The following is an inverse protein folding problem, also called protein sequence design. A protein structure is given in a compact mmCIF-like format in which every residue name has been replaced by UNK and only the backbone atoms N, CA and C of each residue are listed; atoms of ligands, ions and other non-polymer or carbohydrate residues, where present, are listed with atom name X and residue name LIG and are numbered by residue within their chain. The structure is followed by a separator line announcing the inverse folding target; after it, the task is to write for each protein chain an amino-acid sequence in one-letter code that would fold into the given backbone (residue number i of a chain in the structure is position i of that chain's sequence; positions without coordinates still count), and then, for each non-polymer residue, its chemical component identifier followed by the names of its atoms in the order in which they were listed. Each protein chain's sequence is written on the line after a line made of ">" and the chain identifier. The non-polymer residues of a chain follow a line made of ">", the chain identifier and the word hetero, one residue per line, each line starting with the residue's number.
data_IF_118706855843
#
_entry.id   IF_118706855843
#
_cell.length_a   1.000
_cell.length_b   1.000
_cell.length_c   1.000
_cell.angle_alpha   90.00
_cell.angle_beta   90.00
_cell.angle_gamma   90.00
#
_symmetry.space_group_name_H-M   'P 1'
#
loop_
_entity.id
_entity.type
_entity.pdbx_description
1 polymer ?
#
# COMPACT_ATOMS: atom_id res chain seq x y z
N UNK A 1 -33.37 8.58 -7.73
CA UNK A 1 -31.77 9.70 -8.38
C UNK A 1 -31.58 8.71 -9.67
N UNK A 2 -31.15 9.66 -10.66
CA UNK A 2 -29.65 9.24 -11.44
C UNK A 2 -28.66 8.95 -10.67
N UNK A 3 -28.70 7.70 -11.47
CA UNK A 3 -27.09 7.78 -11.17
C UNK A 3 -25.60 8.86 -11.71
N UNK A 4 -24.77 8.96 -10.67
CA UNK A 4 -23.37 9.42 -11.08
C UNK A 4 -22.75 9.21 -12.21
N UNK A 5 -22.31 9.49 -13.67
CA UNK A 5 -21.88 9.04 -14.75
C UNK A 5 -20.71 9.26 -14.01
N UNK A 6 -19.54 8.32 -14.47
CA UNK A 6 -17.87 8.27 -14.88
C UNK A 6 -17.95 8.44 -16.39
N UNK A 7 -17.20 9.41 -16.98
CA UNK A 7 -16.84 9.36 -18.35
C UNK A 7 -15.86 8.49 -18.88
N UNK A 8 -14.49 8.82 -17.84
CA UNK A 8 -13.37 7.99 -17.76
C UNK A 8 -13.60 6.63 -17.31
N UNK A 9 -12.81 5.45 -17.95
CA UNK A 9 -12.76 4.37 -16.95
C UNK A 9 -12.12 4.33 -15.70
N UNK A 10 -12.61 3.91 -14.67
CA UNK A 10 -11.80 3.13 -13.76
C UNK A 10 -11.09 2.00 -14.23
N UNK A 11 -9.40 1.65 -13.97
CA UNK A 11 -9.27 0.38 -13.91
C UNK A 11 -9.51 -0.28 -12.44
N UNK A 12 -10.02 -1.37 -13.02
CA UNK A 12 -10.50 -2.77 -11.25
C UNK A 12 -9.56 -3.67 -11.93
N UNK A 13 -9.12 -4.23 -11.02
CA UNK A 13 -8.36 -5.30 -10.70
C UNK A 13 -8.89 -5.78 -9.77
N UNK A 14 -9.63 -7.09 -9.95
CA UNK A 14 -10.11 -8.12 -8.90
C UNK A 14 -9.20 -8.73 -8.35
N UNK A 15 -9.78 -9.52 -7.53
CA UNK A 15 -8.27 -10.48 -6.70
C UNK A 15 -8.96 -11.79 -6.63
N UNK A 16 -8.56 -12.49 -4.87
CA UNK A 16 -8.44 -13.61 -4.76
C UNK A 16 -9.57 -13.99 -3.51
N UNK A 17 -10.00 -14.96 -3.04
CA UNK A 17 -10.29 -15.90 -1.30
C UNK A 17 -11.72 -14.93 -0.72
N UNK A 18 -11.32 -14.25 0.27
CA UNK A 18 -12.48 -13.86 0.80
C UNK A 18 -12.42 -11.77 0.24
N UNK A 19 -11.38 -11.33 -0.22
CA UNK A 19 -11.52 -10.05 -0.59
C UNK A 19 -12.34 -10.08 -1.85
N UNK A 20 -12.05 -10.97 -2.26
CA UNK A 20 -13.13 -11.21 -3.82
C UNK A 20 -14.48 -10.78 -3.66
N UNK A 21 -14.91 -11.97 -2.51
CA UNK A 21 -16.44 -11.73 -2.06
C UNK A 21 -16.74 -10.44 -1.59
N UNK A 22 -15.69 -9.80 -0.67
CA UNK A 22 -16.05 -8.50 -0.47
C UNK A 22 -16.13 -7.69 -1.45
N UNK A 23 -15.66 -7.46 -2.31
CA UNK A 23 -15.26 -6.68 -3.61
C UNK A 23 -16.75 -7.02 -4.29
N UNK A 24 -17.36 -7.91 -4.71
CA UNK A 24 -18.68 -8.02 -5.37
C UNK A 24 -19.10 -7.66 -4.14
N UNK A 25 -19.54 -7.55 -2.97
CA UNK A 25 -20.52 -6.92 -1.90
C UNK A 25 -20.50 -5.85 -2.15
N UNK A 26 -19.58 -4.97 -2.36
CA UNK A 26 -19.04 -3.70 -1.79
C UNK A 26 -19.68 -3.30 -3.15
N UNK A 27 -19.71 -3.19 -4.64
CA UNK A 27 -20.09 -2.59 -6.01
C UNK A 27 -21.06 -2.85 -5.86
N UNK A 28 -21.75 -4.19 -5.35
CA UNK A 28 -23.43 -4.36 -5.21
C UNK A 28 -24.30 -3.53 -4.51
N UNK A 29 -23.27 -3.03 -2.82
CA UNK A 29 -24.23 -2.52 -2.01
C UNK A 29 -24.54 -1.44 -1.50
N UNK A 30 -22.71 -0.68 -2.15
CA UNK A 30 -22.32 0.60 -2.10
C UNK A 30 -22.05 1.35 -2.79
N UNK A 31 -21.96 0.88 -4.48
CA UNK A 31 -21.61 1.65 -5.78
C UNK A 31 -22.21 1.34 -6.66
N UNK A 32 -22.91 0.08 -7.28
CA UNK A 32 -23.74 0.40 -8.21
C UNK A 32 -24.77 1.07 -7.99
N UNK A 33 -25.62 0.76 -6.53
CA UNK A 33 -26.92 1.68 -6.59
C UNK A 33 -27.10 3.24 -6.72
N UNK A 34 -26.00 3.37 -6.80
CA UNK A 34 -25.07 5.26 -7.11
C UNK A 34 -24.61 5.83 -8.22
N UNK A 35 -23.68 5.19 -8.46
CA UNK A 35 -22.89 5.51 -9.91
C UNK A 35 -23.53 4.21 -10.95
N UNK A 36 -23.17 4.92 -12.40
CA UNK A 36 -23.42 4.13 -13.70
C UNK A 36 -21.43 3.88 -13.21
N UNK A 37 -20.97 2.59 -12.86
CA UNK A 37 -20.03 2.19 -12.76
C UNK A 37 -19.05 1.93 -13.81
N UNK A 38 -18.40 2.63 -14.34
CA UNK A 38 -17.58 2.32 -15.59
C UNK A 38 -16.08 2.24 -15.44
N UNK A 39 -15.84 0.77 -15.73
CA UNK A 39 -14.81 0.13 -15.21
C UNK A 39 -13.85 -0.68 -16.78
N UNK A 40 -12.84 -0.26 -16.57
CA UNK A 40 -11.93 -1.32 -17.52
C UNK A 40 -11.19 -2.58 -16.38
N UNK A 41 -11.75 -3.32 -16.76
CA UNK A 41 -11.89 -4.73 -15.40
C UNK A 41 -10.38 -5.91 -15.44
N UNK A 42 -9.93 -6.31 -15.06
CA UNK A 42 -9.20 -6.87 -14.87
C UNK A 42 -8.99 -8.07 -14.17
N UNK A 43 -9.32 -9.11 -14.46
CA UNK A 43 -9.65 -10.16 -13.34
C UNK A 43 -7.79 -10.78 -12.80
N UNK A 44 -7.37 -10.29 -11.63
CA UNK A 44 -5.73 -10.95 -11.33
C UNK A 44 -6.00 -12.51 -9.94
N UNK A 45 -6.90 -13.16 -10.21
CA UNK A 45 -7.27 -14.23 -9.79
C UNK A 45 -6.33 -15.03 -10.25
N UNK A 46 -6.10 -15.61 -9.35
CA UNK A 46 -4.60 -16.68 -9.40
C UNK A 46 -4.67 -17.67 -10.70
N UNK A 47 -5.86 -18.25 -10.96
CA UNK A 47 -5.96 -19.17 -11.66
C UNK A 47 -6.05 -18.16 -13.37
N UNK A 48 -7.06 -17.00 -13.08
CA UNK A 48 -6.43 -16.06 -14.56
C UNK A 48 -5.31 -15.94 -14.57
N UNK A 49 -4.84 -15.54 -13.97
CA UNK A 49 -3.31 -15.36 -13.87
C UNK A 49 -2.74 -16.41 -14.75
N UNK A 50 -2.59 -17.66 -14.06
CA UNK A 50 -2.10 -19.09 -14.18
C UNK A 50 -2.28 -19.44 -15.86
N UNK A 51 -3.50 -19.01 -16.41
CA UNK A 51 -4.29 -19.26 -17.72
C UNK A 51 -3.81 -18.35 -18.94
N UNK A 52 -3.69 -17.22 -18.16
CA UNK A 52 -2.53 -15.71 -19.19
C UNK A 52 -1.11 -15.93 -19.31
N UNK A 53 -0.60 -17.15 -18.17
CA UNK A 53 0.51 -16.68 -18.03
C UNK A 53 1.07 -15.36 -17.62
N UNK A 54 0.10 -15.19 -16.76
CA UNK A 54 0.28 -13.75 -15.90
C UNK A 54 0.34 -12.22 -16.61
N UNK A 55 0.30 -12.77 -18.29
CA UNK A 55 0.10 -11.28 -18.99
C UNK A 55 -1.24 -10.47 -18.43
N UNK A 56 -2.04 -10.82 -17.66
CA UNK A 56 -3.22 -9.66 -17.52
C UNK A 56 -2.66 -9.20 -15.99
N UNK A 57 -1.79 -9.52 -15.33
CA UNK A 57 -1.34 -8.61 -14.45
C UNK A 57 -0.33 -6.94 -15.18
N UNK A 58 0.67 -7.41 -16.41
CA UNK A 58 0.87 -6.43 -17.04
C UNK A 58 -0.19 -5.82 -18.12
N UNK A 59 -1.49 -6.57 -18.35
CA UNK A 59 -2.32 -5.34 -19.23
C UNK A 59 -3.09 -4.59 -18.48
N UNK A 60 -3.43 -4.86 -16.97
CA UNK A 60 -3.65 -4.60 -16.18
C UNK A 60 -2.51 -2.78 -15.85
N UNK A 61 -1.56 -3.27 -15.47
CA UNK A 61 -0.61 -2.23 -14.83
C UNK A 61 -0.64 -1.14 -16.14
N UNK A 62 -0.46 -1.65 -17.49
CA UNK A 62 -0.10 -0.50 -18.40
C UNK A 62 -1.74 0.32 -18.77
N UNK A 63 -2.85 -0.70 -18.27
CA UNK A 63 -3.89 0.35 -18.49
C UNK A 63 -3.99 1.43 -17.36
N UNK A 64 -3.86 1.30 -16.12
CA UNK A 64 -3.28 1.77 -15.22
C UNK A 64 -2.82 3.92 -15.75
N UNK A 65 -1.78 2.79 -16.24
CA UNK A 65 -0.52 4.79 -17.09
C UNK A 65 -1.91 5.15 -17.82
N UNK A 66 -2.67 4.31 -18.46
CA UNK A 66 -3.48 4.89 -19.87
C UNK A 66 -4.20 5.64 -19.06
N UNK A 67 -5.25 5.26 -18.00
CA UNK A 67 -6.53 5.77 -17.61
C UNK A 67 -6.09 6.59 -16.71
N UNK A 68 -5.26 6.82 -15.48
CA UNK A 68 -4.59 7.11 -14.74
C UNK A 68 -4.67 7.00 -13.81
N UNK A 69 -6.41 5.71 -13.01
CA UNK A 69 -6.45 5.34 -11.76
C UNK A 69 -7.18 3.81 -11.68
N UNK A 70 -6.49 2.93 -10.97
CA UNK A 70 -6.59 2.06 -10.92
C UNK A 70 -6.94 1.75 -9.33
N UNK A 71 -8.26 0.30 -8.76
CA UNK A 71 -8.24 0.05 -8.05
C UNK A 71 -8.27 -1.36 -7.89
N UNK A 72 -7.56 -1.80 -6.92
CA UNK A 72 -7.06 -3.26 -6.87
C UNK A 72 -7.52 -4.20 -5.70
N UNK A 73 -7.75 -5.09 -5.85
CA UNK A 73 -8.24 -6.30 -4.63
C UNK A 73 -7.14 -6.63 -4.03
N UNK A 74 -6.91 -7.49 -3.10
CA UNK A 74 -6.10 -8.31 -2.75
C UNK A 74 -5.76 -9.52 -3.37
N UNK A 75 -4.43 -10.36 -3.85
CA UNK A 75 -4.24 -11.12 -4.54
C UNK A 75 -3.38 -11.79 -3.96
N UNK A 76 -3.22 -13.40 -4.42
CA UNK A 76 -2.73 -14.83 -3.70
C UNK A 76 -0.95 -14.37 -4.75
N UNK A 77 0.00 -14.76 -3.97
CA UNK A 77 1.47 -14.84 -4.43
C UNK A 77 1.45 -16.16 -4.04
N UNK A 78 1.74 -16.96 -5.04
CA UNK A 78 1.81 -18.44 -4.14
C UNK A 78 2.87 -18.60 -4.39
N UNK A 79 3.12 -19.50 -3.02
CA UNK A 79 3.71 -20.62 -2.87
C UNK A 79 3.83 -21.85 -3.29
N UNK A 80 4.73 -22.89 -2.86
CA UNK A 80 5.28 -24.03 -3.17
C UNK A 80 3.56 -25.13 -2.97
N UNK A 81 3.08 -25.09 -1.68
CA UNK A 81 1.65 -25.64 -1.47
C UNK A 81 0.45 -24.51 -2.20
N UNK A 82 0.58 -23.72 -2.49
CA UNK A 82 -0.44 -22.65 -3.52
C UNK A 82 -0.28 -23.52 -4.94
N UNK A 83 0.81 -23.58 -5.26
CA UNK A 83 1.05 -23.97 -7.02
C UNK A 83 0.40 -25.87 -6.97
N UNK A 84 0.57 -26.49 -5.75
CA UNK A 84 0.08 -27.73 -5.61
C UNK A 84 -1.75 -27.61 -5.57
N UNK A 85 -1.85 -26.91 -4.37
CA UNK A 85 -3.42 -26.60 -4.05
C UNK A 85 -4.23 -26.63 -5.64
N UNK A 86 -3.81 -25.49 -6.47
CA UNK A 86 -4.61 -24.55 -7.54
C UNK A 86 -3.66 -25.12 -8.55
N UNK A 87 -3.42 -26.35 -8.95
CA UNK A 87 -2.59 -26.96 -9.89
C UNK A 87 -1.79 -25.90 -11.15
N UNK A 88 -1.06 -25.43 -10.42
CA UNK A 88 -0.87 -23.78 -11.21
C UNK A 88 0.90 -24.73 -12.49
N UNK A 89 0.78 -23.87 -13.15
CA UNK A 89 2.14 -24.50 -14.76
C UNK A 89 3.21 -23.71 -13.52
N UNK A 90 2.99 -22.73 -13.00
CA UNK A 90 4.54 -22.73 -12.17
C UNK A 90 4.01 -21.45 -11.01
N UNK A 91 5.31 -21.49 -9.93
CA UNK A 91 4.76 -20.36 -8.60
C UNK A 91 5.26 -18.64 -9.62
N UNK A 92 4.05 -18.68 -10.20
CA UNK A 92 4.17 -17.26 -10.46
C UNK A 92 4.55 -15.76 -9.41
N UNK A 93 4.97 -14.80 -9.88
CA UNK A 93 5.51 -13.54 -9.30
C UNK A 93 4.43 -12.87 -8.55
N UNK A 94 4.72 -12.32 -7.55
CA UNK A 94 3.36 -11.16 -6.79
C UNK A 94 3.29 -10.33 -8.32
N UNK A 95 1.56 -9.84 -7.75
CA UNK A 95 0.97 -9.37 -9.11
C UNK A 95 1.28 -7.64 -8.44
N UNK A 96 1.81 -7.40 -7.24
CA UNK A 96 2.27 -5.71 -6.64
C UNK A 96 3.40 -5.81 -7.09
N UNK A 97 4.19 -6.65 -7.08
CA UNK A 97 5.22 -6.26 -7.49
C UNK A 97 6.02 -6.14 -8.86
N UNK A 98 5.01 -6.86 -9.92
CA UNK A 98 4.69 -6.09 -11.35
C UNK A 98 4.06 -4.95 -11.10
N UNK A 99 3.02 -4.46 -10.76
CA UNK A 99 2.13 -3.48 -10.87
C UNK A 99 3.31 -2.44 -10.25
N UNK A 100 3.84 -2.06 -8.80
CA UNK A 100 4.69 -1.43 -8.19
C UNK A 100 6.22 -1.20 -9.69
N UNK A 101 6.42 -2.71 -10.48
CA UNK A 101 7.49 -2.22 -10.96
C UNK A 101 7.72 -1.54 -12.45
N UNK A 102 6.07 -1.51 -12.96
CA UNK A 102 5.68 -0.73 -14.17
C UNK A 102 5.52 0.36 -13.53
N UNK A 103 4.82 0.35 -12.59
CA UNK A 103 4.46 2.04 -12.59
C UNK A 103 5.24 2.90 -11.92
N UNK A 104 6.26 2.49 -10.94
CA UNK A 104 7.82 2.78 -10.69
C UNK A 104 7.20 4.08 -9.75
N UNK A 105 6.61 3.70 -8.54
CA UNK A 105 6.40 4.19 -7.79
C UNK A 105 6.32 4.64 -6.35
N UNK A 106 5.78 5.35 -5.11
CA UNK A 106 5.69 5.22 -3.88
C UNK A 106 4.46 5.07 -3.43
N UNK A 107 4.04 4.01 -2.20
CA UNK A 107 3.45 3.95 -1.53
C UNK A 107 3.19 4.18 -0.42
N UNK A 108 2.15 5.18 -0.57
CA UNK A 108 1.65 5.86 0.68
C UNK A 108 0.44 5.10 1.48
N UNK A 109 1.01 4.49 2.62
CA UNK A 109 0.18 3.95 3.76
C UNK A 109 -0.36 4.89 4.76
N UNK A 110 -1.82 4.96 5.72
CA UNK A 110 -2.68 5.65 5.74
C UNK A 110 -3.43 5.24 7.23
N UNK A 111 -3.07 5.55 8.37
CA UNK A 111 -4.40 4.65 9.68
C UNK A 111 -5.78 5.44 8.80
N UNK A 112 -6.46 4.95 9.46
CA UNK A 112 -8.65 5.14 9.08
C UNK A 112 -8.35 5.39 10.52
N UNK A 113 -8.39 6.91 11.12
CA UNK A 113 -8.62 6.73 12.35
C UNK A 113 -10.26 7.10 12.79
N UNK A 114 -10.46 6.30 13.94
CA UNK A 114 -11.98 6.19 13.74
C UNK A 114 -12.28 6.32 15.49
N UNK A 115 -13.20 7.51 15.81
CA UNK A 115 -13.24 7.43 17.56
C UNK A 115 -13.65 6.56 18.12
N UNK A 116 -13.62 6.02 19.13
CA UNK A 116 -13.45 4.93 19.68
C UNK A 116 -12.66 3.66 19.75
N UNK A 117 -11.85 3.64 18.48
CA UNK A 117 -10.35 2.86 18.49
C UNK A 117 -9.54 3.95 18.90
N UNK A 118 -8.25 3.70 20.01
CA UNK A 118 -7.70 3.86 20.20
C UNK A 118 -5.78 3.26 19.56
N UNK A 119 -5.42 4.14 19.23
CA UNK A 119 -3.75 3.57 18.92
C UNK A 119 -3.29 2.89 20.40
N UNK A 120 -2.63 1.52 19.77
CA UNK A 120 -1.86 0.79 20.94
C UNK A 120 -0.56 1.36 21.81
N UNK A 121 -0.18 2.77 20.91
CA UNK A 121 0.79 3.51 21.77
C UNK A 121 -0.45 4.80 21.67
N UNK A 122 -0.24 5.15 23.29
CA UNK A 122 -1.56 6.17 23.54
C UNK A 122 -1.39 7.75 23.43
N UNK A 123 0.05 7.83 22.83
CA UNK A 123 0.57 8.99 22.18
C UNK A 123 0.29 9.38 21.14
N UNK A 124 -0.12 8.73 20.17
CA UNK A 124 -0.64 8.45 18.91
C UNK A 124 -2.10 9.31 18.49
N UNK A 125 -1.98 10.14 18.77
CA UNK A 125 -3.33 10.79 18.75
C UNK A 125 -3.78 11.19 16.70
N UNK A 126 -2.76 11.60 16.03
CA UNK A 126 -2.63 11.94 14.80
C UNK A 126 -2.29 11.23 13.97
N UNK A 127 -2.54 10.73 12.71
CA UNK A 127 -2.11 9.44 11.45
C UNK A 127 -0.75 9.80 11.46
N UNK A 128 0.00 8.43 11.27
CA UNK A 128 1.66 8.04 10.88
C UNK A 128 1.47 7.47 9.08
N UNK A 129 2.13 8.60 8.38
CA UNK A 129 1.87 8.24 7.17
C UNK A 129 2.99 7.32 6.74
N UNK A 130 3.04 5.93 6.20
CA UNK A 130 4.81 5.47 5.92
C UNK A 130 4.65 5.69 4.30
N UNK A 131 5.47 6.50 3.98
CA UNK A 131 5.82 6.34 2.88
C UNK A 131 7.08 5.39 2.08
N UNK A 132 6.84 4.40 1.70
CA UNK A 132 7.48 3.53 0.95
C UNK A 132 7.93 3.89 -0.11
N UNK A 133 9.41 3.93 -0.51
CA UNK A 133 9.78 3.46 -1.97
C UNK A 133 9.45 2.18 -2.65
N UNK A 134 8.88 1.92 -3.77
CA UNK A 134 8.45 1.01 -4.43
C UNK A 134 8.94 0.19 -5.44
N UNK A 135 10.57 0.59 -4.70
CA UNK A 135 11.96 0.01 -5.90
C UNK A 135 12.87 -0.45 -4.87
N UNK A 136 13.82 -1.68 -5.63
CA UNK A 136 14.61 -2.09 -5.25
C UNK A 136 14.83 -2.58 -4.50
N UNK A 137 15.95 -2.63 -3.16
CA UNK A 137 16.27 -3.25 -2.13
C UNK A 137 16.25 -4.87 -2.14
N UNK A 138 15.63 -5.58 -1.22
CA UNK A 138 15.36 -7.01 -1.55
C UNK A 138 14.47 -7.47 -1.92
N UNK A 139 13.60 -6.71 -2.81
CA UNK A 139 12.41 -7.06 -3.72
C UNK A 139 12.81 -6.86 -5.11
N UNK A 140 14.46 -6.52 -5.78
CA UNK A 140 14.77 -6.76 -6.65
C UNK A 140 16.39 -7.17 -6.76
N UNK A 141 16.52 -8.65 -5.54
CA UNK A 141 17.73 -8.75 -5.50
C UNK A 141 18.39 -10.03 -6.62
N UNK A 142 19.24 -10.09 -6.40
CA UNK A 142 20.25 -11.47 -6.89
C UNK A 142 20.93 -12.28 -5.69
N UNK A 143 20.17 -13.71 -5.69
CA UNK A 143 20.87 -14.18 -4.09
C UNK A 143 21.47 -15.50 -4.83
N UNK A 144 22.67 -16.28 -4.01
CA UNK A 144 22.87 -17.37 -4.37
C UNK A 144 23.71 -18.08 -3.09
N UNK A 145 23.62 -19.34 -3.04
CA UNK A 145 24.84 -19.81 -2.43
C UNK A 145 26.18 -20.19 -2.65
N UNK A 146 27.15 -20.06 -1.94
CA UNK A 146 28.14 -20.31 -1.89
C UNK A 146 28.93 -21.44 -1.43
N UNK A 147 29.43 -22.21 -1.97
CA UNK A 147 30.44 -23.34 -1.58
C UNK A 147 31.78 -23.02 -0.66
N UNK A 148 31.82 -24.21 0.39
CA UNK A 148 33.20 -24.22 1.06
C UNK A 148 34.44 -24.18 0.52
N UNK A 149 35.14 -23.16 0.27
CA UNK A 149 36.63 -22.76 -0.40
C UNK A 149 36.36 -22.06 -1.71
N UNK A 150 35.12 -21.44 -1.79
CA UNK A 150 34.80 -20.45 -2.83
C UNK A 150 34.82 -19.00 -2.23
N UNK A 151 34.94 -17.97 -3.29
CA UNK A 151 34.89 -16.01 -2.73
C UNK A 151 33.81 -15.62 -4.04
N UNK A 152 33.41 -14.64 -3.35
CA UNK A 152 32.07 -13.87 -3.49
C UNK A 152 32.73 -12.31 -3.82
N UNK A 153 32.26 -11.90 -5.20
CA UNK A 153 32.65 -10.50 -5.58
C UNK A 153 31.95 -10.35 -6.11
N UNK A 154 31.78 -8.72 -6.03
CA UNK A 154 30.99 -7.59 -6.73
C UNK A 154 31.91 -7.37 -8.51
N UNK A 155 31.24 -7.24 -9.00
CA UNK A 155 31.86 -7.41 -10.87
C UNK A 155 31.21 -6.23 -11.10
N UNK A 156 31.68 -5.10 -10.95
CA UNK A 156 31.19 -4.03 -12.03
C UNK A 156 31.86 -3.46 -13.32
N UNK A 157 31.16 -4.30 -14.50
CA UNK A 157 31.75 -3.99 -16.06
C UNK A 157 31.67 -2.57 -16.45
N UNK A 158 32.62 -1.39 -16.58
CA UNK A 158 32.35 -0.23 -17.14
C UNK A 158 32.34 -0.28 -18.55
N UNK A 159 31.61 0.58 -19.52
CA UNK A 159 31.59 0.44 -21.04
C UNK A 159 32.71 0.81 -21.89
N UNK A 160 33.94 0.79 -21.31
CA UNK A 160 35.06 0.60 -21.77
C UNK A 160 35.79 -0.69 -22.00
N UNK A 161 34.77 -1.73 -21.27
CA UNK A 161 35.30 -2.82 -20.88
C UNK A 161 36.16 -3.25 -19.99
N UNK A 162 36.40 -1.91 -18.85
CA UNK A 162 37.18 -2.01 -17.74
C UNK A 162 36.26 -3.10 -16.43
N UNK A 163 36.89 -3.68 -15.76
CA UNK A 163 36.36 -4.27 -14.56
C UNK A 163 36.76 -4.04 -13.13
N UNK A 164 35.87 -3.40 -12.35
CA UNK A 164 35.98 -3.54 -11.13
C UNK A 164 35.49 -3.87 -10.42
N UNK A 165 36.92 -5.29 -9.36
CA UNK A 165 35.83 -6.05 -8.69
C UNK A 165 36.62 -5.67 -7.13
N UNK A 166 35.51 -5.89 -6.65
CA UNK A 166 35.64 -5.74 -4.72
C UNK A 166 35.04 -7.03 -4.41
N UNK A 167 36.21 -7.59 -3.50
CA UNK A 167 35.82 -9.05 -2.75
C UNK A 167 33.98 -8.62 -1.91
N UNK A 168 33.37 -9.41 -1.59
CA UNK A 168 32.38 -9.64 -0.28
C UNK A 168 32.97 -10.42 0.61
N UNK A 169 33.64 -11.53 0.23
CA UNK A 169 33.72 -12.35 1.30
C UNK A 169 34.57 -13.93 0.70
N UNK A 170 35.79 -14.49 1.78
CA UNK A 170 36.38 -15.87 1.30
C UNK A 170 35.56 -16.67 2.36
N UNK A 171 34.68 -17.68 1.28
CA UNK A 171 34.32 -19.16 1.96
C UNK A 171 35.41 -19.69 2.45
N UNK A 172 36.56 -19.64 2.78
CA UNK A 172 37.27 -20.64 2.90
C UNK A 172 36.84 -21.63 3.56
N UNK A 173 36.94 -21.36 4.89
CA UNK A 173 35.93 -22.14 5.84
C UNK A 173 34.67 -22.29 6.39
N UNK A 174 33.97 -22.21 5.41
CA UNK A 174 32.24 -22.49 5.42
C UNK A 174 31.78 -22.26 4.50
N UNK A 175 30.89 -22.75 4.00
CA UNK A 175 30.06 -22.62 3.12
C UNK A 175 28.62 -21.35 3.52
N UNK A 176 28.37 -20.55 2.77
CA UNK A 176 27.02 -19.67 2.71
C UNK A 176 26.24 -18.85 2.31
N UNK A 177 25.87 -17.73 1.48
CA UNK A 177 25.01 -16.90 0.93
C UNK A 177 25.09 -15.52 0.91
N UNK A 178 25.36 -15.36 -0.57
CA UNK A 178 25.45 -13.94 -1.01
C UNK A 178 24.00 -13.23 -1.16
N UNK A 179 23.98 -12.72 -1.37
CA UNK A 179 22.81 -11.05 -1.80
C UNK A 179 23.48 -9.94 -2.34
N UNK A 180 22.90 -9.68 -3.85
CA UNK A 180 23.12 -8.72 -4.36
C UNK A 180 21.75 -7.46 -4.48
N UNK A 181 21.73 -6.41 -4.17
CA UNK A 181 21.05 -5.31 -4.44
C UNK A 181 20.88 -4.19 -5.16
N UNK A 182 19.70 -3.51 -5.80
CA UNK A 182 20.61 -1.99 -6.40
C UNK A 182 19.35 -1.20 -6.26
N UNK A 183 19.53 -0.19 -6.75
CA UNK A 183 18.48 1.25 -6.46
C UNK A 183 19.26 2.07 -8.08
N UNK A 184 18.37 3.18 -8.45
CA UNK A 184 19.03 3.65 -9.41
C UNK A 184 18.64 5.09 -8.99
N UNK A 185 18.97 6.07 -9.35
CA UNK A 185 19.23 7.47 -9.21
C UNK A 185 17.56 7.89 -9.44
N UNK A 186 17.36 7.79 -10.70
CA UNK A 186 16.24 7.94 -11.39
C UNK A 186 14.86 7.70 -10.19
N UNK A 187 15.06 6.76 -10.03
CA UNK A 187 13.84 5.82 -9.46
C UNK A 187 14.22 6.65 -7.41
N UNK A 188 15.55 7.11 -7.20
CA UNK A 188 15.16 7.73 -5.52
C UNK A 188 15.03 8.76 -5.90
N UNK A 189 15.41 9.53 -6.86
CA UNK A 189 14.79 11.32 -7.03
C UNK A 189 12.86 11.14 -7.72
N UNK A 190 12.42 9.82 -7.88
CA UNK A 190 11.00 9.71 -8.45
C UNK A 190 10.15 9.74 -7.00
N UNK A 191 11.05 9.11 -5.94
CA UNK A 191 10.43 8.50 -4.42
C UNK A 191 10.86 10.16 -3.72
N UNK A 192 11.39 10.72 -3.76
CA UNK A 192 12.10 11.89 -2.95
C UNK A 192 10.90 12.74 -3.23
N UNK A 193 10.75 13.34 -4.90
CA UNK A 193 9.82 14.17 -5.39
C UNK A 193 8.39 14.10 -5.14
N UNK A 194 7.78 12.14 -4.75
CA UNK A 194 6.51 12.16 -4.57
C UNK A 194 6.42 12.28 -2.89
N UNK A 195 7.12 11.89 -2.06
CA UNK A 195 7.38 12.03 -0.72
C UNK A 195 7.45 13.39 -0.49
N UNK A 196 7.86 14.22 -1.32
CA UNK A 196 7.82 15.93 -0.77
C UNK A 196 6.47 17.13 -1.68
N UNK A 197 5.79 16.23 -2.41
CA UNK A 197 4.27 16.68 -2.72
C UNK A 197 3.54 16.57 -2.29
N UNK A 198 3.90 14.80 -1.90
CA UNK A 198 2.60 14.75 -0.83
C UNK A 198 2.40 15.37 0.58
N UNK A 199 3.96 15.41 0.98
CA UNK A 199 3.81 16.12 1.98
C UNK A 199 2.97 17.99 1.96
N UNK A 200 3.72 18.25 0.79
CA UNK A 200 2.96 19.65 1.08
C UNK A 200 1.14 19.65 0.32
N UNK A 201 1.08 18.67 -0.15
CA UNK A 201 -0.54 18.45 -0.43
C UNK A 201 -1.47 17.87 0.80
N UNK A 202 -1.11 17.23 1.79
CA UNK A 202 -1.38 16.82 3.13
C UNK A 202 -0.88 17.89 4.56
N UNK A 203 -0.25 18.60 3.94
CA UNK A 203 0.51 19.43 5.13
C UNK A 203 0.84 19.33 6.50
N UNK A 204 1.42 17.93 5.99
CA UNK A 204 2.80 17.05 7.22
C UNK A 204 3.58 17.11 6.78
N UNK A 205 4.58 17.61 8.13
CA UNK A 205 6.37 17.09 8.49
C UNK A 205 6.47 16.07 7.15
N UNK A 206 7.83 15.96 6.91
CA UNK A 206 8.60 14.58 6.10
C UNK A 206 9.32 14.19 7.09
N UNK A 207 9.53 13.29 7.28
CA UNK A 207 10.66 12.12 8.38
C UNK A 207 11.07 11.10 7.05
N UNK A 208 12.62 11.47 7.25
CA UNK A 208 13.13 10.49 6.05
C UNK A 208 14.35 10.10 7.31
N UNK A 209 14.25 8.63 6.49
CA UNK A 209 15.18 7.59 7.52
C UNK A 209 15.96 6.64 6.61
N UNK A 210 16.94 6.50 6.72
CA UNK A 210 18.36 5.60 6.17
C UNK A 210 19.20 4.89 7.04
N UNK A 211 20.01 3.65 7.32
CA UNK A 211 21.20 3.56 7.70
C UNK A 211 22.21 3.84 7.18
N UNK A 212 23.03 5.66 7.04
CA UNK A 212 23.65 5.85 5.99
C UNK A 212 25.35 5.69 6.52
N UNK A 213 24.95 5.68 8.21
CA UNK A 213 26.16 5.29 9.12
C UNK A 213 26.77 3.71 9.01
N UNK A 214 25.98 2.88 8.45
CA UNK A 214 26.54 1.67 7.72
C UNK A 214 26.56 1.36 6.88
N UNK A 215 25.23 1.55 5.67
CA UNK A 215 25.61 1.49 4.52
C UNK A 215 25.96 2.76 3.77
N UNK A 216 27.38 3.11 3.56
CA UNK A 216 28.15 3.99 3.73
C UNK A 216 27.84 4.91 2.33
N UNK A 217 27.25 3.63 1.27
CA UNK A 217 27.53 4.27 -0.08
C UNK A 217 26.14 4.04 -0.51
N UNK A 218 25.14 2.90 -0.45
CA UNK A 218 23.53 2.72 -0.51
C UNK A 218 22.80 3.40 0.01
N UNK A 219 22.76 3.40 1.27
CA UNK A 219 21.73 4.40 1.89
C UNK A 219 22.07 6.13 1.88
N UNK A 220 23.51 5.99 1.66
CA UNK A 220 23.97 7.40 1.78
C UNK A 220 23.69 8.18 0.86
N UNK A 221 23.62 7.45 -0.68
CA UNK A 221 23.04 7.96 -1.87
C UNK A 221 21.69 8.52 -1.79
N UNK A 222 20.73 7.67 -1.06
CA UNK A 222 19.08 8.35 -0.90
C UNK A 222 19.44 9.35 -0.20
N UNK A 223 20.17 9.64 0.90
CA UNK A 223 20.13 10.71 2.07
C UNK A 223 20.65 12.15 0.80
N UNK A 224 21.95 11.92 0.42
CA UNK A 224 22.58 13.01 -0.66
C UNK A 224 21.27 13.57 -1.53
N UNK A 225 20.67 12.29 -2.49
CA UNK A 225 19.46 12.97 -3.38
C UNK A 225 18.10 13.65 -2.63
N UNK A 226 17.62 13.32 -1.53
CA UNK A 226 16.95 14.07 -1.39
C UNK A 226 16.93 15.47 -0.53
N UNK A 227 18.86 15.41 -0.13
CA UNK A 227 19.14 16.90 0.50
C UNK A 227 18.88 17.59 -0.65
N UNK A 228 19.08 17.50 -1.91
CA UNK A 228 19.66 17.64 -3.02
C UNK A 228 18.80 18.31 -3.78
N UNK A 229 17.87 17.51 -3.70
CA UNK A 229 16.21 18.15 -4.27
C UNK A 229 15.56 18.70 -3.28
N UNK A 230 15.49 18.57 -1.79
CA UNK A 230 14.52 19.49 -1.01
C UNK A 230 15.32 20.96 -1.07
N UNK A 231 16.92 21.00 -0.88
CA UNK A 231 17.27 22.18 -1.29
C UNK A 231 17.28 23.22 -2.54
N UNK A 232 17.30 22.39 -3.58
CA UNK A 232 16.68 22.84 -4.90
C UNK A 232 15.47 23.37 -5.44
N UNK A 233 14.56 22.45 -4.33
CA UNK A 233 13.04 22.43 -5.19
C UNK A 233 12.14 22.97 -4.30
N UNK A 234 12.28 22.16 -2.90
CA UNK A 234 11.19 22.15 -1.72
C UNK A 234 11.55 22.84 -0.51
N UNK A 235 12.76 23.73 -0.64
CA UNK A 235 12.63 24.43 0.52
C UNK A 235 11.83 25.44 1.22
N UNK A 236 11.68 26.07 0.46
CA UNK A 236 11.14 27.66 0.13
C UNK A 236 9.58 27.20 0.01
N UNK A 237 9.21 26.22 -0.54
CA UNK A 237 8.02 25.82 -0.41
C UNK A 237 7.18 25.13 0.98
N UNK A 238 7.87 24.36 1.81
CA UNK A 238 7.84 23.90 2.88
C UNK A 238 7.65 25.26 3.75
N UNK A 239 8.95 25.91 3.61
CA UNK A 239 8.71 26.94 4.72
C UNK A 239 7.40 27.77 4.61
N UNK A 240 6.66 28.46 3.44
CA UNK A 240 5.52 28.68 2.97
C UNK A 240 4.37 28.16 3.56
N UNK A 241 4.39 26.53 3.62
CA UNK A 241 3.22 25.79 4.10
C UNK A 241 3.51 25.31 5.33
N UNK A 242 4.86 25.76 6.48
CA UNK A 242 4.65 25.91 7.78
C UNK A 242 5.06 24.40 8.11
N UNK A 243 5.65 23.22 6.86
CA UNK A 243 5.96 22.27 7.88
C UNK A 243 7.47 21.54 7.61
N UNK A 244 7.74 20.89 7.83
CA UNK A 244 9.66 20.62 7.80
C UNK A 244 9.93 19.26 7.26
N UNK A 245 10.79 19.07 6.79
CA UNK A 245 11.84 17.95 5.94
C UNK A 245 13.08 17.87 7.22
N UNK A 246 13.01 16.09 7.91
CA UNK A 246 13.36 15.86 8.61
C UNK A 246 14.51 14.72 8.38
N UNK A 247 15.81 14.32 8.48
CA UNK A 247 16.51 13.09 7.96
C UNK A 247 16.97 12.49 9.34
N UNK A 248 17.04 11.67 9.50
CA UNK A 248 17.86 10.99 10.82
C UNK A 248 18.11 9.43 10.22
N UNK A 249 18.39 8.62 11.18
CA UNK A 249 18.87 6.61 11.36
C UNK A 249 17.76 6.25 11.16
N UNK A 250 17.61 5.13 10.76
CA UNK A 250 16.30 4.89 11.01
C UNK A 250 15.84 4.02 12.15
N UNK A 251 17.01 3.31 13.10
CA UNK A 251 16.69 3.45 14.48
C UNK A 251 16.41 4.59 15.44
N UNK A 252 17.00 6.04 14.82
CA UNK A 252 16.47 6.64 15.95
C UNK A 252 14.84 7.06 15.63
N UNK A 253 15.26 7.53 14.05
CA UNK A 253 13.14 6.84 13.71
C UNK A 253 12.09 6.05 14.18
N UNK A 254 12.22 5.24 14.72
CA UNK A 254 11.89 4.22 15.24
C UNK A 254 11.32 4.55 16.49
N UNK A 255 12.87 5.35 17.20
CA UNK A 255 12.23 5.77 18.77
C UNK A 255 11.35 7.40 19.05
N UNK A 256 11.97 7.72 17.41
CA UNK A 256 11.21 9.54 17.94
C UNK A 256 9.76 8.97 17.69
N UNK A 257 9.19 8.31 16.14
CA UNK A 257 8.23 8.09 16.01
C UNK A 257 7.10 7.12 17.33
N UNK A 258 7.92 6.30 17.62
CA UNK A 258 7.04 5.67 19.09
C UNK A 258 7.14 7.15 20.13
N UNK A 259 7.47 7.71 20.41
CA UNK A 259 7.65 9.33 21.18
C UNK A 259 6.31 10.00 20.76
N UNK A 260 6.36 10.23 19.22
CA UNK A 260 5.50 11.47 19.19
C UNK A 260 3.91 11.46 19.44
N UNK A 261 3.01 12.39 18.97
CA UNK A 261 2.13 12.18 18.69
C UNK A 261 1.35 12.08 17.00
N UNK A 262 2.29 11.80 16.80
CA UNK A 262 1.81 11.44 15.47
C UNK A 262 1.70 12.72 14.28
N UNK A 263 1.26 12.64 12.90
CA UNK A 263 1.06 13.97 12.59
C UNK A 263 2.05 14.36 11.30
N UNK A 264 2.92 12.93 11.10
CA UNK A 264 4.12 13.25 10.05
C UNK A 264 3.93 11.97 9.10
N UNK A 265 4.05 11.77 7.91
CA UNK A 265 4.80 11.28 6.67
C UNK A 265 6.34 10.57 7.18
N UNK A 266 6.60 9.32 7.42
CA UNK A 266 7.88 8.55 7.35
C UNK A 266 8.13 7.91 6.10
N UNK A 267 8.96 8.79 5.77
CA UNK A 267 9.69 8.03 4.42
C UNK A 267 10.66 6.59 4.37
N UNK A 268 10.80 5.53 4.40
CA UNK A 268 11.58 4.86 4.25
C UNK A 268 11.81 3.90 3.07
N UNK A 269 12.84 3.60 3.03
CA UNK A 269 13.00 2.45 1.98
C UNK A 269 11.92 1.44 1.84
N UNK A 270 12.34 0.47 0.24
CA UNK A 270 11.08 -0.39 0.13
C UNK A 270 11.27 -1.22 1.32
N UNK A 271 11.92 -2.42 2.05
CA UNK A 271 12.15 -3.04 3.16
C UNK A 271 11.75 -2.42 3.97
N UNK A 272 12.74 -1.61 4.38
CA UNK A 272 12.08 -0.50 5.77
C UNK A 272 10.36 -0.12 5.96
N UNK A 273 10.19 0.65 4.40
CA UNK A 273 8.91 1.01 4.70
C UNK A 273 7.97 -0.66 4.91
N UNK A 274 7.94 -1.59 4.07
CA UNK A 274 7.10 -3.03 4.25
C UNK A 274 6.84 -3.22 5.74
N UNK A 275 7.78 -3.49 6.50
CA UNK A 275 8.08 -3.87 7.93
C UNK A 275 7.74 -2.71 8.87
N UNK A 276 7.91 -0.91 8.64
CA UNK A 276 7.42 -0.16 9.45
C UNK A 276 5.64 0.10 9.16
N UNK A 277 5.68 -0.44 8.36
CA UNK A 277 3.97 0.10 7.75
C UNK A 277 2.80 -0.94 8.31
N UNK A 278 3.55 -2.42 8.42
CA UNK A 278 2.90 -3.09 9.67
C UNK A 278 2.62 -2.84 10.79
N UNK A 279 3.77 -2.53 11.24
CA UNK A 279 3.94 -1.92 12.83
C UNK A 279 3.02 -0.95 13.03
N UNK A 280 3.10 0.15 12.32
CA UNK A 280 2.59 1.53 12.37
C UNK A 280 0.39 0.79 12.32
N UNK A 281 0.73 -0.10 10.96
CA UNK A 281 -0.92 -0.42 10.73
C UNK A 281 -1.74 -0.93 12.13
N UNK A 282 -0.57 -2.36 12.36
CA UNK A 282 -0.83 -2.68 13.71
C UNK A 282 -1.35 -1.92 15.04
N UNK A 283 -0.06 -0.88 15.31
CA UNK A 283 -0.26 0.19 16.59
C UNK A 283 -1.75 1.20 16.32
N UNK A 284 -2.18 0.98 15.55
CA UNK A 284 -3.30 1.79 15.19
C UNK A 284 -4.72 0.93 14.69
N UNK A 285 -4.53 -0.32 15.34
CA UNK A 285 -5.23 -1.16 15.49
C UNK A 285 -5.81 -2.50 14.17
N UNK A 286 -5.34 -2.30 13.09
CA UNK A 286 -5.35 -3.27 12.52
C UNK A 286 -4.65 -3.14 10.82
N UNK A 287 -4.38 -3.78 10.26
CA UNK A 287 -4.00 -3.63 8.70
C UNK A 287 -5.56 -3.43 8.06
N UNK A 288 -6.77 -3.61 7.95
CA UNK A 288 -7.57 -3.18 7.68
C UNK A 288 -8.24 -2.06 7.89
N UNK A 289 -7.26 -1.39 8.92
CA UNK A 289 -7.98 0.31 8.88
C UNK A 289 -6.55 1.32 8.22
N UNK A 290 -6.09 0.45 7.14
CA UNK A 290 -5.08 0.98 6.65
C UNK A 290 -5.34 1.48 5.10
N UNK A 291 -5.80 2.53 5.08
CA UNK A 291 -5.11 2.85 3.57
C UNK A 291 -3.61 3.02 2.36
N UNK A 292 -3.72 2.11 1.40
CA UNK A 292 -2.54 2.04 0.39
C UNK A 292 -2.89 2.72 -0.42
N UNK A 293 -1.92 3.58 -1.47
CA UNK A 293 -2.08 4.05 -2.58
C UNK A 293 -0.58 4.15 -3.56
N UNK A 294 -0.55 3.67 -4.46
CA UNK A 294 0.53 3.83 -5.14
C UNK A 294 0.73 4.98 -5.83
N UNK A 295 1.51 5.65 -5.85
CA UNK A 295 1.71 6.99 -6.70
C UNK A 295 2.86 6.86 -7.43
N UNK A 296 2.51 7.10 -8.77
CA UNK A 296 3.38 7.22 -10.23
C UNK A 296 4.55 8.41 -10.24
N UNK A 297 5.21 8.63 -10.84
CA UNK A 297 6.15 9.86 -11.24
C UNK A 297 5.18 10.34 -11.99
N UNK A 298 4.83 9.53 -12.96
CA UNK A 298 3.62 9.91 -14.29
C UNK A 298 2.56 10.16 -13.97
N UNK A 299 2.08 10.37 -12.72
CA UNK A 299 0.49 10.86 -12.36
C UNK A 299 -0.60 9.87 -11.84
N UNK A 300 0.05 8.23 -12.20
CA UNK A 300 -0.64 7.52 -12.19
C UNK A 300 -1.14 7.18 -10.46
N UNK A 301 -2.02 6.50 -10.37
CA UNK A 301 -2.60 6.48 -9.13
C UNK A 301 -3.04 4.89 -9.03
N UNK A 302 -2.62 3.67 -8.04
CA UNK A 302 -3.57 2.33 -7.59
C UNK A 302 -3.45 2.54 -6.09
N UNK A 303 -4.74 2.20 -5.87
CA UNK A 303 -5.47 2.18 -4.54
C UNK A 303 -5.84 0.84 -4.42
N UNK A 304 -5.03 0.46 -2.94
CA UNK A 304 -5.47 -1.03 -2.56
C UNK A 304 -5.76 -0.89 -0.63
N UNK A 305 -6.48 -2.07 -0.37
CA UNK A 305 -5.88 -2.42 0.73
C UNK A 305 -4.86 -2.83 1.20
N UNK A 306 -4.31 -2.22 2.52
CA UNK A 306 -2.78 -2.95 2.54
C UNK A 306 -2.66 -4.41 3.00
N UNK A 307 -3.98 -5.33 3.42
CA UNK A 307 -4.07 -6.53 3.95
C UNK A 307 -4.22 -7.25 2.79
N UNK A 308 -4.01 -9.02 2.80
CA UNK A 308 -3.73 -9.87 1.98
C UNK A 308 -5.28 -10.69 1.90
N UNK A 309 -5.80 -11.83 0.88
CA UNK A 309 -6.43 -12.22 0.76
C UNK A 309 -7.54 -12.70 1.82
N UNK A 310 -7.17 -12.95 3.41
CA UNK A 310 -7.98 -13.19 4.31
C UNK A 310 -8.46 -14.93 3.99
N UNK A 311 -7.57 -15.92 3.34
CA UNK A 311 -7.72 -17.07 3.64
C UNK A 311 -8.17 -18.14 4.41
N UNK A 312 -8.08 -17.41 5.69
CA UNK A 312 -9.01 -18.24 6.78
C UNK A 312 -10.31 -18.15 6.97
N UNK A 313 -10.90 -16.86 6.72
CA UNK A 313 -11.78 -16.19 6.36
C UNK A 313 -12.90 -16.84 4.95
N UNK A 314 -12.01 -17.20 4.17
CA UNK A 314 -12.45 -17.24 2.84
C UNK A 314 -12.60 -19.33 3.17
N UNK A 315 -11.85 -20.07 3.31
CA UNK A 315 -12.30 -21.83 3.90
C UNK A 315 -13.63 -21.67 4.94
N UNK A 316 -13.78 -20.75 5.35
CA UNK A 316 -14.86 -20.43 6.37
C UNK A 316 -15.77 -20.42 5.27
N UNK A 317 -16.23 -19.40 4.40
CA UNK A 317 -16.76 -18.88 3.62
C UNK A 317 -17.42 -20.40 2.82
N UNK A 318 -16.33 -21.20 2.52
CA UNK A 318 -16.39 -22.11 1.37
C UNK A 318 -17.43 -23.06 2.02
N UNK A 319 -17.30 -23.60 3.64
CA UNK A 319 -18.09 -24.63 4.22
C UNK A 319 -19.82 -23.65 5.01
N UNK A 320 -19.55 -22.54 4.27
CA UNK A 320 -21.53 -22.22 4.11
C UNK A 320 -20.75 -21.16 5.41
N UNK A 321 -20.08 -21.33 6.59
CA UNK A 321 -20.55 -20.84 7.70
C UNK A 321 -20.49 -18.95 7.86
N UNK A 322 -20.40 -18.39 8.41
CA UNK A 322 -20.59 -17.24 8.49
C UNK A 322 -19.36 -16.48 8.96
N UNK A 323 -19.07 -15.28 8.28
CA UNK A 323 -18.20 -14.98 8.69
C UNK A 323 -18.19 -13.41 9.06
N UNK A 324 -16.75 -13.20 9.50
CA UNK A 324 -17.11 -10.79 10.01
C UNK A 324 -15.70 -10.62 9.52
N UNK A 325 -15.63 -10.28 8.17
CA UNK A 325 -14.45 -9.56 7.57
C UNK A 325 -14.34 -8.49 7.86
N UNK A 326 -13.52 -8.08 7.85
CA UNK A 326 -13.55 -5.82 8.18
C UNK A 326 -13.14 -6.18 6.44
N UNK A 327 -14.13 -5.00 6.10
CA UNK A 327 -14.26 -4.56 4.71
C UNK A 327 -14.12 -2.77 4.28
N UNK A 328 -13.42 -2.05 5.36
CA UNK A 328 -13.38 -0.60 5.69
C UNK A 328 -12.19 -0.44 4.84
N UNK A 329 -10.71 -1.04 4.86
CA UNK A 329 -9.88 -0.48 3.66
C UNK A 329 -9.97 -0.88 2.40
N UNK A 330 -10.95 -2.20 2.46
CA UNK A 330 -10.98 -2.21 1.06
C UNK A 330 -12.34 -1.37 0.21
N UNK A 331 -12.90 -0.81 1.07
CA UNK A 331 -14.02 0.59 0.76
C UNK A 331 -13.34 1.49 0.81
N UNK A 332 -11.97 2.23 1.03
CA UNK A 332 -11.54 3.13 0.94
C UNK A 332 -10.40 3.11 -0.30
N UNK A 333 -10.37 1.76 -0.61
CA UNK A 333 -9.56 1.79 -1.71
C UNK A 333 -10.30 2.33 -3.06
N UNK A 334 -12.06 2.04 -3.04
CA UNK A 334 -13.15 2.49 -3.73
C UNK A 334 -12.96 3.69 -3.43
N UNK A 335 -13.00 4.46 -2.74
CA UNK A 335 -13.60 5.14 -2.48
C UNK A 335 -12.62 6.44 -2.78
N UNK A 336 -11.24 5.98 -2.90
CA UNK A 336 -9.87 6.81 -2.98
C UNK A 336 -9.75 7.01 -4.41
N UNK A 337 -9.73 5.75 -5.33
CA UNK A 337 -9.87 5.80 -6.05
C UNK A 337 -10.90 6.55 -7.11
N UNK A 338 -12.32 6.46 -6.54
CA UNK A 338 -13.12 7.12 -7.14
C UNK A 338 -13.05 8.74 -7.32
N UNK A 339 -12.64 9.00 -5.78
CA UNK A 339 -12.09 10.27 -5.81
C UNK A 339 -11.14 10.96 -6.70
N UNK A 340 -10.53 10.32 -6.76
CA UNK A 340 -9.25 10.61 -7.28
C UNK A 340 -9.43 10.80 -8.94
N UNK A 341 -10.35 9.80 -9.49
CA UNK A 341 -11.00 9.82 -11.06
C UNK A 341 -11.60 11.09 -10.66
N UNK A 342 -12.83 11.26 -10.14
CA UNK A 342 -13.61 12.49 -9.93
C UNK A 342 -12.61 14.19 -10.45
N UNK A 343 -11.76 13.75 -9.53
CA UNK A 343 -10.82 14.98 -9.48
C UNK A 343 -9.95 15.40 -11.13
N UNK A 344 -9.95 13.92 -11.68
CA UNK A 344 -8.73 14.12 -12.23
C UNK A 344 -10.32 14.92 -13.74
N UNK A 345 -11.21 13.99 -13.96
CA UNK A 345 -12.59 14.03 -14.47
C UNK A 345 -13.14 15.53 -14.49
N UNK A 346 -13.16 16.49 -13.38
CA UNK A 346 -13.67 17.47 -13.03
C UNK A 346 -15.29 17.23 -12.45
N UNK A 347 -15.52 16.09 -11.99
CA UNK A 347 -16.63 15.38 -11.40
C UNK A 347 -16.78 15.56 -10.27
N UNK A 348 -17.17 16.72 -9.81
CA UNK A 348 -17.77 16.94 -8.42
C UNK A 348 -18.79 15.90 -7.80
N UNK A 349 -19.51 15.35 -8.08
CA UNK A 349 -20.66 14.88 -7.70
C UNK A 349 -20.13 13.54 -6.99
N UNK A 350 -19.10 12.51 -8.19
CA UNK A 350 -17.93 11.59 -7.46
C UNK A 350 -17.51 11.59 -6.67
N UNK A 351 -16.74 12.71 -6.48
CA UNK A 351 -16.08 12.98 -5.33
C UNK A 351 -16.67 13.32 -4.13
N UNK A 352 -17.56 14.31 -4.20
CA UNK A 352 -18.81 14.32 -3.11
C UNK A 352 -19.19 12.96 -2.59
N UNK A 353 -19.54 11.75 -3.30
CA UNK A 353 -19.78 10.76 -2.98
C UNK A 353 -19.04 9.90 -2.57
N UNK A 354 -17.47 9.60 -2.30
CA UNK A 354 -16.71 8.83 -2.43
C UNK A 354 -16.34 9.32 -0.82
N UNK A 355 -16.19 11.25 -0.86
CA UNK A 355 -16.04 11.33 0.94
C UNK A 355 -17.26 11.05 1.71
N UNK A 356 -18.89 10.77 0.87
CA UNK A 356 -19.80 10.85 1.41
C UNK A 356 -19.69 9.40 2.50
N UNK A 357 -19.26 8.30 1.53
CA UNK A 357 -19.62 7.07 1.41
C UNK A 357 -17.87 6.69 2.90
N UNK A 358 -17.09 7.42 2.69
CA UNK A 358 -15.87 7.27 3.81
C UNK A 358 -16.51 7.57 5.33
N UNK A 359 -17.17 9.03 4.95
CA UNK A 359 -17.90 9.39 6.04
C UNK A 359 -18.53 8.61 7.03
N UNK A 360 -19.79 7.95 6.19
CA UNK A 360 -20.79 6.81 6.96
C UNK A 360 -20.40 5.45 7.21
N UNK A 361 -19.00 5.57 6.31
CA UNK A 361 -18.35 3.78 7.05
C UNK A 361 -17.75 4.25 8.41
N UNK A 362 -16.98 5.44 8.85
CA UNK A 362 -16.26 5.95 9.91
C UNK A 362 -18.07 5.92 11.02
N UNK A 363 -18.71 6.72 11.07
CA UNK A 363 -19.84 7.29 11.42
C UNK A 363 -20.70 5.89 11.74
N UNK A 364 -20.84 4.45 11.08
CA UNK A 364 -20.79 3.44 11.05
C UNK A 364 -20.60 2.51 12.64
N UNK A 365 -19.26 2.67 12.21
CA UNK A 365 -18.23 2.38 13.69
C UNK A 365 -18.31 2.66 14.74
N UNK A 366 -18.65 4.25 14.64
CA UNK A 366 -18.61 5.13 15.69
C UNK A 366 -19.95 5.19 16.33
N UNK A 367 -21.42 4.85 15.98
CA UNK A 367 -22.49 4.48 16.09
C UNK A 367 -22.43 2.57 17.04
N UNK A 368 -21.40 1.78 16.87
CA UNK A 368 -21.01 0.57 17.79
C UNK A 368 -21.71 -0.43 16.77
N UNK A 369 -21.32 -0.08 15.46
CA UNK A 369 -21.50 -1.23 14.19
C UNK A 369 -20.33 -1.77 13.58
N UNK A 370 -19.95 -2.36 13.59
CA UNK A 370 -18.90 -2.81 13.37
C UNK A 370 -18.63 -4.62 13.45
N UNK A 371 -17.70 -4.86 12.65
CA UNK A 371 -16.75 -6.36 12.33
C UNK A 371 -15.87 -6.67 13.80
N UNK A 372 -15.83 -8.08 14.04
CA UNK A 372 -15.25 -8.56 14.97
C UNK A 372 -14.35 -8.34 16.34
N UNK A 373 -13.15 -8.29 14.66
CA UNK A 373 -12.02 -7.83 14.83
C UNK A 373 -11.97 -6.47 15.20
N UNK A 374 -12.87 -5.24 15.26
CA UNK A 374 -12.64 -4.17 15.61
C UNK A 374 -13.40 -3.93 17.30
N UNK A 375 -14.66 -4.63 16.85
CA UNK A 375 -15.83 -4.96 18.16
C UNK A 375 -14.66 -4.90 19.69
N UNK A 376 -13.46 -5.82 19.17
CA UNK A 376 -13.00 -6.03 20.74
C UNK A 376 -11.58 -4.83 21.10
N UNK A 377 -11.10 -4.11 20.12
CA UNK A 377 -10.71 -2.68 20.64
C UNK A 377 -11.26 -1.26 20.84
N UNK A 378 -12.99 -1.56 20.34
CA UNK A 378 -13.57 -0.08 20.35
C UNK A 378 -14.17 -0.06 22.02
N UNK A 379 -14.13 1.38 22.42
CA UNK A 379 -14.61 1.94 23.35
C UNK A 379 -14.87 3.16 23.49
N UNK A 380 -16.11 3.14 23.51
CA UNK A 380 -16.93 4.60 23.49
C UNK A 380 -17.76 4.80 24.45
N UNK A 381 -17.79 6.00 25.40
CA UNK A 381 -18.74 5.97 26.50
C UNK A 381 -20.07 6.61 26.16
N UNK A 382 -20.99 5.17 26.21
CA UNK A 382 -22.35 5.42 26.00
C UNK A 382 -22.94 5.02 24.14
N UNK A 383 -21.78 3.94 23.83
CA UNK A 383 -22.57 3.20 22.39
C UNK A 383 -22.02 2.18 22.92
N UNK A 384 -23.52 1.47 22.68
CA UNK A 384 -23.05 0.14 22.88
C UNK A 384 -22.62 -0.93 21.54
N UNK A 385 -21.76 -1.76 21.37
CA UNK A 385 -20.98 -2.40 20.41
C UNK A 385 -22.16 -3.37 19.71
N UNK A 386 -22.16 -3.46 18.45
CA UNK A 386 -23.04 -4.60 18.00
C UNK A 386 -22.19 -5.27 16.87
N UNK A 387 -21.54 -6.41 17.12
CA UNK A 387 -20.94 -7.00 16.28
C UNK A 387 -21.49 -7.49 14.79
N UNK A 388 -20.92 -7.04 13.48
CA UNK A 388 -22.22 -7.54 12.42
C UNK A 388 -20.85 -8.73 11.49
N UNK A 389 -21.42 -9.53 10.83
CA UNK A 389 -21.08 -10.46 10.30
C UNK A 389 -20.77 -9.60 8.84
N UNK A 390 -19.59 -9.92 7.56
CA UNK A 390 -19.52 -9.27 6.69
C UNK A 390 -20.38 -8.43 5.71
N UNK A 391 -21.24 -9.21 5.48
CA UNK A 391 -22.51 -8.38 4.68
C UNK A 391 -23.40 -7.33 5.00
N UNK A 392 -23.32 -7.88 6.96
CA UNK A 392 -24.43 -7.07 7.47
C UNK A 392 -23.84 -5.45 7.83
N UNK A 393 -22.69 -5.52 7.98
CA UNK A 393 -21.81 -4.51 8.35
C UNK A 393 -21.56 -3.64 7.29
N UNK A 394 -21.88 -4.27 5.76
CA UNK A 394 -21.94 -2.90 4.68
C UNK A 394 -23.63 -2.76 4.20
N UNK A 395 -23.92 -3.36 4.58
CA UNK A 395 -25.66 -3.32 4.82
C UNK A 395 -25.49 -2.14 5.80
N UNK A 396 -25.35 -1.78 6.55
CA UNK A 396 -25.34 -1.32 8.03
C UNK A 396 -24.30 0.64 7.73
N UNK A 397 -23.67 -0.12 6.77
CA UNK A 397 -22.53 1.10 6.05
C UNK A 397 -23.71 2.22 4.96
N UNK A 398 -24.38 1.45 4.42
CA UNK A 398 -25.79 1.78 3.35
C UNK A 398 -26.22 2.29 3.98
N UNK A 399 -27.10 1.64 4.91
CA UNK A 399 -27.95 2.61 5.97
C UNK A 399 -27.48 3.94 6.35
N UNK A 400 -26.42 3.79 6.67
CA UNK A 400 -26.10 5.40 7.38
C UNK A 400 -25.58 6.05 6.25
N UNK A 401 -25.89 5.69 5.60
CA UNK A 401 -25.01 6.33 4.03
C UNK A 401 -26.39 6.82 3.73
N UNK A 402 -27.04 6.02 3.41
CA UNK A 402 -28.75 7.10 3.30
C UNK A 402 -29.32 7.90 3.87
N UNK A 403 -29.17 7.77 5.16
CA UNK A 403 -29.36 8.70 6.18
C UNK A 403 -28.71 10.41 6.62
N UNK A 404 -27.72 10.28 5.61
CA UNK A 404 -26.78 11.20 5.55
C UNK A 404 -27.26 12.45 4.62
#
# INVERSE_FOLDING_TARGET
>A
MDKIKMTTPLVEMDGDEMTRILWADIKELLLTPYIDLNTEYYDLGLRHRDDTNDKVTWDAAYATKKYGVAVKCATITPNAQRVEEYNLKEMWKSPNGTVRAVLDGTVFRSPIIVDGISALVPTWTSPIVIARHAYGDVYRDVETYVEQGDKAEIVVSGKDGEKKRIEIFDFEKSAGVVLGMHNTDKSIESFARSCFNYALDVKLDLWFATKDTISKTYDHRFKDIFNDIFNAEYKDKFAAAGIEYFYTLIDDAVARVIRSHGGMIWACKNYDGDVMSDMVATAFGSLAMMTSVLVSPDGAYEYEAAHGTVTRHYYKYLKGEETSTNSVATIFAWTGALKKRGQLDGNKELENFAEKLEKATVKTIENGYMTKDLAGMFHKDGVTVRPQNSRGFLEKIRETFDNM
#
